data_IF_004155430358
#
_entry.id   IF_004155430358
#
_cell.length_a   1.000
_cell.length_b   1.000
_cell.length_c   1.000
_cell.angle_alpha   90.00
_cell.angle_beta   90.00
_cell.angle_gamma   90.00
#
_symmetry.space_group_name_H-M   'P 1'
#
loop_
_entity.id
_entity.type
_entity.pdbx_description
1 polymer ?
#
# COMPACT_ATOMS: atom_id res chain seq x y z
N UNK A 1 3.11 20.33 9.37
CA UNK A 1 1.88 18.85 9.68
C UNK A 1 2.86 18.10 10.39
N UNK A 2 2.43 17.04 11.26
CA UNK A 2 2.82 16.00 12.37
C UNK A 2 4.15 15.02 11.03
N UNK A 3 4.57 14.45 11.56
CA UNK A 3 5.79 14.16 11.01
C UNK A 3 4.71 12.21 10.44
N UNK A 4 3.74 12.17 11.36
CA UNK A 4 2.75 10.68 11.06
C UNK A 4 1.74 11.11 9.90
N UNK A 5 1.13 12.74 9.92
CA UNK A 5 0.41 12.59 8.46
C UNK A 5 1.20 12.65 7.29
N UNK A 6 2.42 12.97 7.20
CA UNK A 6 3.52 13.20 6.19
C UNK A 6 3.14 11.52 5.33
N UNK A 7 4.02 11.08 6.46
CA UNK A 7 3.70 9.37 6.29
C UNK A 7 2.93 8.57 5.76
N UNK A 8 1.77 8.73 6.07
CA UNK A 8 -0.11 8.58 5.77
C UNK A 8 0.04 8.91 4.62
N UNK A 9 0.26 10.13 3.68
CA UNK A 9 0.20 10.44 2.76
C UNK A 9 1.03 10.03 1.97
N UNK A 10 2.28 9.85 2.10
CA UNK A 10 3.19 9.34 1.43
C UNK A 10 2.51 7.74 0.70
N UNK A 11 2.33 6.96 1.66
CA UNK A 11 1.60 5.41 1.69
C UNK A 11 0.41 5.69 0.91
N UNK A 12 -0.19 6.42 1.08
CA UNK A 12 -1.52 6.47 0.18
C UNK A 12 -1.15 6.82 -1.03
N UNK A 13 -0.34 7.40 -1.24
CA UNK A 13 -0.21 7.99 -3.22
C UNK A 13 0.64 6.94 -3.36
N UNK A 14 1.47 6.12 -2.84
CA UNK A 14 2.09 4.87 -3.32
C UNK A 14 1.08 3.93 -3.68
N UNK A 15 -0.19 3.71 -2.49
CA UNK A 15 -1.00 3.01 -2.63
C UNK A 15 -1.94 3.32 -4.11
N UNK A 16 -2.34 4.84 -4.09
CA UNK A 16 -3.09 4.75 -4.92
C UNK A 16 -2.52 4.60 -6.27
N UNK A 17 -1.16 5.05 -7.00
CA UNK A 17 -0.81 4.84 -8.07
C UNK A 17 -0.34 3.42 -8.37
N UNK A 18 0.05 3.00 -7.31
CA UNK A 18 -0.08 0.98 -7.63
C UNK A 18 -1.01 0.89 -7.99
N UNK A 19 -2.41 1.15 -7.56
CA UNK A 19 -3.29 0.73 -7.80
C UNK A 19 -4.17 0.76 -9.05
N UNK A 20 -4.17 2.19 -9.77
CA UNK A 20 -4.20 2.66 -10.75
C UNK A 20 -3.38 1.83 -12.12
N UNK A 21 -2.30 1.63 -11.78
CA UNK A 21 -1.47 0.62 -12.78
C UNK A 21 -2.18 -0.90 -12.90
N UNK A 22 -2.66 -1.42 -11.48
CA UNK A 22 -2.43 -2.69 -11.31
C UNK A 22 -3.67 -2.42 -12.10
N UNK A 23 -4.86 -1.72 -11.90
CA UNK A 23 -6.09 -1.92 -12.67
C UNK A 23 -6.76 -1.34 -13.90
N UNK A 24 -5.86 -0.43 -14.62
CA UNK A 24 -5.73 -0.50 -15.98
C UNK A 24 -5.06 -1.62 -16.32
N UNK A 25 -4.04 -2.20 -16.26
CA UNK A 25 -2.71 -3.38 -16.54
C UNK A 25 -3.74 -4.34 -16.85
N UNK A 26 -4.78 -4.79 -15.76
CA UNK A 26 -5.86 -5.57 -15.98
C UNK A 26 -6.36 -5.10 -16.91
N UNK A 27 -7.53 -4.00 -16.87
CA UNK A 27 -8.21 -3.72 -17.68
C UNK A 27 -7.82 -4.15 -19.25
N UNK A 28 -6.52 -3.50 -19.63
CA UNK A 28 -5.97 -3.79 -21.01
C UNK A 28 -5.97 -5.17 -21.65
N UNK A 29 -5.32 -6.49 -20.52
CA UNK A 29 -5.17 -7.75 -20.81
C UNK A 29 -7.09 -8.14 -21.12
N UNK A 30 -8.06 -7.86 -19.83
CA UNK A 30 -8.95 -8.42 -19.84
C UNK A 30 -10.18 -7.26 -19.94
N UNK A 31 -10.99 -6.99 -20.99
CA UNK A 31 -11.72 -5.62 -21.84
C UNK A 31 -12.74 -6.31 -21.33
N UNK A 32 -13.63 -7.56 -21.37
CA UNK A 32 -15.05 -7.59 -20.95
C UNK A 32 -14.87 -8.15 -19.02
N UNK A 33 -13.88 -7.76 -18.58
CA UNK A 33 -13.75 -8.15 -17.06
C UNK A 33 -14.83 -7.82 -16.54
N UNK A 34 -15.76 -8.29 -15.50
CA UNK A 34 -17.08 -7.53 -14.68
C UNK A 34 -16.34 -6.60 -13.70
N UNK A 35 -17.04 -5.55 -13.89
CA UNK A 35 -16.26 -3.87 -12.79
C UNK A 35 -16.03 -4.64 -11.56
N UNK A 36 -17.06 -5.44 -10.81
CA UNK A 36 -16.70 -5.68 -9.46
C UNK A 36 -15.73 -6.63 -8.74
N UNK A 37 -15.54 -7.51 -9.98
CA UNK A 37 -14.17 -8.32 -10.50
C UNK A 37 -13.03 -7.76 -10.26
N UNK A 38 -13.16 -6.78 -11.16
CA UNK A 38 -11.55 -6.22 -11.70
C UNK A 38 -11.68 -5.27 -10.37
N UNK A 39 -12.41 -4.57 -9.74
CA UNK A 39 -12.19 -3.77 -8.86
C UNK A 39 -11.35 -4.63 -7.51
N UNK A 40 -12.22 -5.57 -7.39
CA UNK A 40 -11.40 -6.70 -6.37
C UNK A 40 -10.72 -6.87 -6.15
N UNK A 41 -10.12 -7.49 -7.38
CA UNK A 41 -9.10 -8.16 -7.55
C UNK A 41 -7.44 -6.70 -7.68
N UNK A 42 -7.92 -5.67 -7.95
CA UNK A 42 -7.17 -4.88 -8.38
C UNK A 42 -6.62 -4.48 -6.77
N UNK A 43 -7.61 -4.33 -5.78
CA UNK A 43 -7.97 -3.74 -4.40
C UNK A 43 -6.44 -5.16 -3.67
N UNK A 44 -7.38 -6.18 -4.19
CA UNK A 44 -6.35 -7.25 -3.43
C UNK A 44 -4.84 -7.65 -3.99
N UNK A 45 -4.40 -6.95 -4.86
CA UNK A 45 -3.11 -7.44 -5.40
C UNK A 45 -2.62 -5.77 -5.09
N UNK A 46 -3.21 -4.93 -5.34
CA UNK A 46 -2.52 -3.68 -4.28
C UNK A 46 -2.33 -3.38 -2.46
N UNK A 47 -3.27 -4.15 -2.23
CA UNK A 47 -2.69 -4.39 -0.67
C UNK A 47 -1.67 -5.56 -0.59
N UNK A 48 -1.36 -6.42 -1.22
CA UNK A 48 -0.01 -7.31 -1.42
C UNK A 48 1.14 -6.77 -1.83
N UNK A 49 0.76 -6.02 -2.88
CA UNK A 49 2.38 -5.31 -3.68
C UNK A 49 2.28 -3.79 -2.30
N UNK A 50 1.72 -3.43 -1.89
CA UNK A 50 1.97 -1.97 -1.14
C UNK A 50 2.61 -2.23 0.70
N UNK A 51 3.10 -1.66 0.83
CA UNK A 51 3.81 -1.53 2.40
C UNK A 51 2.72 -1.39 3.39
N UNK A 52 2.82 -2.06 4.11
CA UNK A 52 1.79 -1.90 5.21
C UNK A 52 2.59 -1.06 6.56
N UNK A 53 1.61 -0.12 6.85
CA UNK A 53 1.42 0.45 8.28
C UNK A 53 1.99 0.17 9.24
N UNK A 54 2.90 -0.43 9.94
CA UNK A 54 2.56 -0.62 11.43
C UNK A 54 3.06 0.40 12.51
N UNK A 55 2.53 0.81 13.11
CA UNK A 55 3.14 1.33 14.66
C UNK A 55 3.35 0.87 15.38
N UNK A 56 4.97 0.81 15.89
CA UNK A 56 5.16 -0.34 17.17
C UNK A 56 5.75 0.63 18.12
N UNK A 57 4.63 0.38 19.05
CA UNK A 57 5.06 1.45 20.86
C UNK A 57 6.73 0.53 21.24
N UNK A 58 7.83 1.31 20.99
CA UNK A 58 9.13 1.04 21.79
C UNK A 58 8.69 2.12 22.70
N UNK A 59 9.70 0.96 24.03
CA UNK A 59 10.30 1.59 25.41
C UNK A 59 10.98 3.20 25.03
N UNK A 60 11.17 3.31 24.27
CA UNK A 60 12.06 4.60 23.80
C UNK A 60 11.41 5.53 22.75
N UNK A 61 10.24 4.97 22.44
CA UNK A 61 9.13 5.95 21.31
C UNK A 61 8.47 5.55 20.33
N UNK A 62 7.56 6.00 19.61
CA UNK A 62 6.77 5.54 18.54
C UNK A 62 7.65 4.97 17.44
N UNK A 63 7.57 4.07 17.16
CA UNK A 63 8.27 4.25 15.89
C UNK A 63 7.38 3.85 14.60
N UNK A 64 6.96 4.42 13.25
CA UNK A 64 6.41 4.10 12.28
C UNK A 64 6.98 3.02 11.49
N UNK A 65 6.50 2.27 11.38
CA UNK A 65 7.52 1.20 10.63
C UNK A 65 6.14 0.36 9.42
N UNK A 66 7.25 0.34 8.58
CA UNK A 66 6.83 0.32 7.44
C UNK A 66 7.17 -1.20 6.46
N UNK A 67 6.15 -2.18 6.83
CA UNK A 67 6.54 -3.46 6.31
C UNK A 67 5.71 -4.10 5.09
N UNK A 68 6.68 -4.82 4.03
CA UNK A 68 5.92 -5.66 2.41
C UNK A 68 5.17 -6.42 3.23
N UNK A 69 4.07 -7.84 2.89
CA UNK A 69 4.02 -8.82 3.13
C UNK A 69 4.82 -9.73 2.56
N UNK A 70 5.53 -9.59 1.47
CA UNK A 70 6.82 -10.56 0.81
C UNK A 70 8.22 -10.24 1.28
N UNK A 71 8.25 -9.20 1.84
CA UNK A 71 9.47 -8.87 2.55
C UNK A 71 10.06 -8.64 3.90
N UNK A 72 11.28 -9.16 4.48
CA UNK A 72 11.14 -8.58 5.72
C UNK A 72 12.34 -7.71 6.20
N UNK A 73 12.17 -6.84 5.12
CA UNK A 73 12.53 -5.86 5.36
C UNK A 73 11.82 -4.52 5.86
N UNK A 74 11.98 -4.05 6.70
CA UNK A 74 11.06 -2.93 7.69
C UNK A 74 12.11 -1.51 7.32
N UNK A 75 11.13 -0.97 6.94
CA UNK A 75 11.53 0.58 7.10
C UNK A 75 10.78 1.17 8.39
N UNK A 76 12.09 1.65 8.84
CA UNK A 76 11.55 2.50 10.43
C UNK A 76 11.98 3.73 9.98
N UNK A 77 10.96 4.64 9.86
CA UNK A 77 10.72 6.29 10.39
C UNK A 77 10.87 6.90 11.52
N UNK A 78 11.91 7.55 11.83
CA UNK A 78 12.19 8.09 13.02
C UNK A 78 11.85 9.70 13.35
#
# INVERSE_FOLDING_TARGET
>A
MKTSTKASIYVFLIFLVTYLIIRFGIQMIFQDINRYVLTAVSALLTLLLSPQRRIVKKRSGDEIQLKWLFSNKVIILK
#
